data_IF_702353148948
#
_entry.id   IF_702353148948
#
_cell.length_a   1.000
_cell.length_b   1.000
_cell.length_c   1.000
_cell.angle_alpha   90.00
_cell.angle_beta   90.00
_cell.angle_gamma   90.00
#
_symmetry.space_group_name_H-M   'P 1'
#
loop_
_entity.id
_entity.type
_entity.pdbx_description
1 polymer ?
#
# COMPACT_ATOMS: atom_id res chain seq x y z
N UNK A 1 -23.93 25.87 -12.40
CA UNK A 1 -22.40 25.93 -11.45
C UNK A 1 -22.13 24.73 -10.42
N UNK A 2 -21.50 23.57 -10.64
CA UNK A 2 -21.47 22.55 -10.11
C UNK A 2 -21.03 22.52 -8.20
N UNK A 3 -21.70 22.22 -7.23
CA UNK A 3 -21.74 22.27 -5.91
C UNK A 3 -20.13 21.92 -5.49
N UNK A 4 -19.38 22.49 -5.37
CA UNK A 4 -18.06 22.02 -4.81
C UNK A 4 -18.36 21.24 -3.29
N UNK A 5 -18.45 19.71 -3.70
CA UNK A 5 -18.41 19.08 -2.51
C UNK A 5 -17.09 18.96 -1.53
N UNK A 6 -17.57 20.33 -0.34
CA UNK A 6 -16.22 19.89 0.40
C UNK A 6 -15.68 18.77 1.09
N UNK A 7 -14.70 17.74 0.24
CA UNK A 7 -14.18 16.98 1.02
C UNK A 7 -13.13 16.87 2.37
N UNK A 8 -13.66 17.31 3.01
CA UNK A 8 -12.85 16.79 4.55
C UNK A 8 -11.73 15.51 4.69
N UNK A 9 -10.36 15.87 4.47
CA UNK A 9 -9.81 14.66 4.49
C UNK A 9 -9.16 14.85 6.47
N UNK A 10 -9.16 13.55 6.88
CA UNK A 10 -9.29 13.02 8.23
C UNK A 10 -8.11 12.35 8.08
N UNK A 11 -7.12 12.56 9.04
CA UNK A 11 -5.90 12.67 8.96
C UNK A 11 -5.66 11.75 10.27
N UNK A 12 -5.27 10.69 10.91
CA UNK A 12 -5.09 10.24 12.30
C UNK A 12 -3.81 10.49 12.51
N UNK A 13 -3.22 11.16 13.84
CA UNK A 13 -1.99 11.08 14.34
C UNK A 13 -2.04 9.72 15.51
N UNK A 14 -0.62 9.17 15.05
CA UNK A 14 -0.36 7.99 15.64
C UNK A 14 0.97 8.15 16.36
N UNK A 15 0.92 7.62 17.65
CA UNK A 15 2.04 8.09 18.63
C UNK A 15 3.46 7.47 17.88
N UNK A 16 4.66 8.44 18.46
CA UNK A 16 5.63 7.90 17.57
C UNK A 16 6.55 6.40 17.82
N UNK A 17 6.11 5.60 18.93
CA UNK A 17 6.72 4.39 18.83
C UNK A 17 5.87 3.79 17.92
N UNK A 18 4.17 3.72 17.69
CA UNK A 18 3.94 3.18 17.06
C UNK A 18 4.18 3.44 15.18
N UNK A 19 4.37 4.51 14.73
CA UNK A 19 4.67 4.82 13.86
C UNK A 19 6.25 4.32 13.60
N UNK A 20 6.80 3.84 14.37
CA UNK A 20 8.37 3.26 14.50
C UNK A 20 8.21 1.53 13.89
N UNK A 21 7.11 0.75 14.38
CA UNK A 21 6.65 -0.08 14.24
C UNK A 21 5.85 -0.66 13.03
N UNK A 22 4.88 0.45 12.71
CA UNK A 22 4.75 0.75 11.14
C UNK A 22 5.19 0.63 10.00
N UNK A 23 6.38 1.18 10.16
CA UNK A 23 7.93 1.51 9.35
C UNK A 23 8.53 -0.12 9.30
N UNK A 24 8.75 -0.55 10.31
CA UNK A 24 9.38 -2.02 9.94
C UNK A 24 8.56 -2.46 9.62
N UNK A 25 6.79 -2.46 10.11
CA UNK A 25 5.81 -3.37 9.19
C UNK A 25 5.89 -3.23 7.89
N UNK A 26 6.43 -2.37 7.05
CA UNK A 26 5.79 -1.67 6.05
C UNK A 26 7.03 -2.40 4.98
N UNK A 27 8.42 -2.14 5.95
CA UNK A 27 9.71 -2.26 5.03
C UNK A 27 9.98 -4.16 4.49
N UNK A 28 9.21 -5.01 5.78
CA UNK A 28 9.40 -6.27 5.84
C UNK A 28 8.02 -6.66 4.79
N UNK A 29 7.01 -6.06 4.76
CA UNK A 29 5.71 -6.59 3.60
C UNK A 29 6.20 -6.15 2.21
N UNK A 30 7.22 -4.74 2.14
CA UNK A 30 7.23 -4.30 0.99
C UNK A 30 8.55 -5.11 0.15
N UNK A 31 8.99 -6.20 0.48
CA UNK A 31 9.82 -6.91 -0.51
C UNK A 31 8.40 -8.44 -1.24
N UNK A 32 7.74 -8.25 -0.48
CA UNK A 32 5.69 -9.22 -1.29
C UNK A 32 5.12 -8.21 -1.85
N UNK A 33 5.30 -7.24 -1.54
CA UNK A 33 4.74 -6.31 -2.40
C UNK A 33 4.92 -6.03 -3.34
N UNK A 34 6.01 -5.76 -3.83
CA UNK A 34 7.05 -5.64 -5.13
C UNK A 34 6.75 -6.76 -5.99
N UNK A 35 6.90 -8.23 -5.24
CA UNK A 35 6.46 -9.73 -6.01
C UNK A 35 4.70 -9.00 -6.65
N UNK A 36 3.89 -8.82 -6.03
CA UNK A 36 2.85 -8.77 -6.19
C UNK A 36 2.24 -7.64 -6.71
N UNK A 37 2.16 -6.68 -6.84
CA UNK A 37 1.77 -5.27 -7.40
C UNK A 37 2.16 -5.17 -8.97
N UNK A 38 1.37 -4.87 -9.52
CA UNK A 38 1.56 -5.19 -10.81
C UNK A 38 2.48 -3.81 -11.62
N UNK A 39 2.84 -3.91 -12.60
CA UNK A 39 3.72 -2.72 -13.11
C UNK A 39 2.80 -1.60 -13.09
N UNK A 40 1.44 -1.83 -13.31
CA UNK A 40 0.59 -0.71 -13.90
C UNK A 40 0.50 0.09 -12.55
N UNK A 41 0.55 -0.48 -11.52
CA UNK A 41 0.21 0.25 -10.15
C UNK A 41 1.36 1.22 -10.30
N UNK A 42 1.27 2.64 -9.87
CA UNK A 42 2.35 3.59 -10.04
C UNK A 42 2.41 4.26 -8.50
N UNK A 43 1.24 4.46 -7.68
CA UNK A 43 0.56 5.08 -6.55
C UNK A 43 1.30 4.04 -5.36
N UNK A 44 2.19 4.53 -4.05
CA UNK A 44 3.21 3.52 -2.97
C UNK A 44 4.24 2.96 -3.90
N UNK A 45 4.70 2.63 -4.72
CA UNK A 45 5.54 2.21 -5.50
C UNK A 45 6.73 3.02 -5.35
N UNK A 46 8.17 2.41 -4.55
CA UNK A 46 9.05 2.74 -4.90
C UNK A 46 10.03 3.52 -6.23
N UNK A 47 10.51 4.47 -5.71
CA UNK A 47 11.24 4.85 -7.44
C UNK A 47 10.27 5.15 -8.70
N UNK A 48 8.96 4.96 -8.22
CA UNK A 48 7.89 6.17 -8.97
C UNK A 48 7.47 6.96 -8.84
N UNK A 49 7.80 8.18 -9.62
CA UNK A 49 6.85 9.76 -9.70
C UNK A 49 5.80 10.07 -10.35
N UNK A 50 5.09 11.07 -9.67
CA UNK A 50 3.94 11.57 -10.38
C UNK A 50 4.10 11.85 -12.06
N UNK A 51 5.13 12.21 -12.51
CA UNK A 51 5.66 12.64 -13.41
C UNK A 51 5.79 11.53 -14.36
N UNK A 52 6.64 10.34 -13.97
CA UNK A 52 6.68 9.60 -15.50
C UNK A 52 4.99 8.53 -15.38
N UNK A 53 4.14 8.87 -14.59
CA UNK A 53 2.45 8.82 -14.38
C UNK A 53 1.78 9.73 -15.39
N UNK A 54 2.28 10.99 -15.22
CA UNK A 54 1.83 11.59 -16.30
C UNK A 54 1.83 11.43 -17.58
N UNK A 55 3.37 11.28 -18.11
CA UNK A 55 3.37 10.66 -19.19
C UNK A 55 3.14 9.50 -19.83
N UNK A 56 3.17 8.01 -18.81
CA UNK A 56 2.24 7.02 -19.38
C UNK A 56 1.07 7.41 -19.45
N UNK A 57 0.08 8.11 -18.56
CA UNK A 57 -1.17 8.67 -18.97
C UNK A 57 -1.49 9.24 -20.29
N UNK A 58 -0.31 9.99 -20.84
CA UNK A 58 -0.09 10.49 -22.16
C UNK A 58 0.13 9.96 -23.21
N UNK A 59 1.06 8.93 -23.05
CA UNK A 59 1.21 7.66 -24.28
C UNK A 59 -0.33 7.10 -24.02
N UNK A 60 -0.63 6.35 -22.86
CA UNK A 60 -2.15 5.39 -23.26
C UNK A 60 -3.10 6.67 -23.91
N UNK A 61 -3.61 7.66 -23.33
CA UNK A 61 -4.07 8.37 -24.05
C UNK A 61 -4.15 8.60 -25.61
N UNK A 62 -2.69 8.62 -26.21
CA UNK A 62 -2.57 8.59 -27.45
C UNK A 62 -3.06 7.55 -28.20
N UNK A 63 -2.34 5.96 -27.56
CA UNK A 63 -3.15 4.93 -28.21
C UNK A 63 -4.32 4.71 -27.87
N UNK A 64 -5.50 5.05 -27.41
CA UNK A 64 -6.75 5.27 -27.29
C UNK A 64 -7.37 6.06 -27.92
N UNK A 65 -6.87 7.14 -28.86
CA UNK A 65 -6.99 8.21 -29.61
C UNK A 65 -6.57 7.49 -30.80
N UNK A 66 -6.33 6.82 -31.65
CA UNK A 66 -5.59 5.85 -32.69
C UNK A 66 -6.69 4.73 -32.78
N UNK A 67 -6.98 3.86 -31.32
CA UNK A 67 -7.77 2.80 -32.16
C UNK A 67 -9.29 3.16 -31.11
N UNK A 68 -10.02 4.37 -31.50
CA UNK A 68 -11.32 4.73 -31.06
C UNK A 68 -11.64 4.00 -29.83
N UNK A 69 -11.48 3.63 -28.83
CA UNK A 69 -11.14 3.17 -28.16
C UNK A 69 -12.08 4.48 -26.84
N UNK A 70 -13.42 3.80 -26.17
CA UNK A 70 -14.17 4.83 -24.88
C UNK A 70 -12.79 5.01 -23.83
N UNK A 71 -12.31 6.40 -23.01
CA UNK A 71 -11.76 5.94 -21.48
C UNK A 71 -12.91 6.52 -20.71
N UNK A 72 -12.29 5.66 -19.04
CA UNK A 72 -12.99 6.22 -18.54
C UNK A 72 -11.93 6.22 -16.66
N UNK A 73 -12.55 7.19 -16.25
CA UNK A 73 -11.62 7.50 -15.16
C UNK A 73 -12.35 7.40 -13.73
N UNK A 74 -11.75 6.26 -13.03
CA UNK A 74 -12.38 5.75 -11.75
C UNK A 74 -11.74 6.49 -10.61
N UNK A 75 -12.23 6.79 -9.88
CA UNK A 75 -11.96 7.65 -8.29
C UNK A 75 -12.61 6.90 -7.60
N UNK A 76 -11.67 6.74 -6.27
CA UNK A 76 -12.32 6.03 -4.50
C UNK A 76 -12.94 6.63 -4.09
N UNK A 77 -14.04 7.57 -3.55
CA UNK A 77 -14.53 8.38 -2.44
C UNK A 77 -13.83 7.69 -1.37
N UNK A 78 -13.41 8.50 -0.61
CA UNK A 78 -12.56 8.36 0.80
C UNK A 78 -11.67 6.70 1.54
N UNK A 79 -11.04 6.33 0.13
CA UNK A 79 -10.86 4.92 -0.11
C UNK A 79 -10.16 4.78 1.33
N UNK A 80 -9.17 5.24 2.07
CA UNK A 80 -8.70 4.85 3.39
C UNK A 80 -10.08 4.23 4.17
N UNK A 81 -11.27 4.87 4.18
CA UNK A 81 -12.23 4.79 5.10
C UNK A 81 -13.26 3.49 4.97
N UNK A 82 -13.10 3.55 3.36
CA UNK A 82 -13.57 2.72 3.00
C UNK A 82 -13.54 1.10 2.85
N UNK A 83 -12.26 1.03 3.34
CA UNK A 83 -11.54 -0.67 3.69
C UNK A 83 -12.50 -1.75 4.07
N UNK A 84 -12.38 -2.93 3.85
CA UNK A 84 -13.04 -4.14 4.71
C UNK A 84 -12.00 -4.68 5.73
N UNK A 85 -11.85 -4.51 7.06
CA UNK A 85 -10.74 -4.68 7.93
C UNK A 85 -10.70 -6.08 7.61
N UNK A 86 -11.85 -6.85 7.70
CA UNK A 86 -11.79 -8.58 7.83
C UNK A 86 -11.41 -9.10 6.23
N UNK A 87 -11.87 -8.34 5.61
CA UNK A 87 -11.27 -9.02 3.87
C UNK A 87 -9.90 -8.97 3.56
N UNK A 88 -9.16 -7.14 4.38
CA UNK A 88 -7.97 -7.11 4.09
C UNK A 88 -7.42 -7.97 4.75
N UNK A 89 -7.41 -8.46 6.24
CA UNK A 89 -6.45 -9.52 6.74
C UNK A 89 -6.73 -10.91 6.70
N UNK A 90 -7.94 -11.10 5.87
CA UNK A 90 -7.79 -12.79 5.38
C UNK A 90 -7.50 -12.69 4.17
N UNK A 91 -6.93 -11.79 3.53
CA UNK A 91 -6.16 -11.39 1.95
C UNK A 91 -4.74 -11.80 2.68
N UNK A 92 -4.45 -11.04 3.67
CA UNK A 92 -2.60 -10.99 4.29
C UNK A 92 -2.47 -12.38 4.63
N UNK A 93 -3.76 -13.22 5.37
CA UNK A 93 -3.76 -14.63 6.25
C UNK A 93 -3.33 -15.43 4.60
N UNK A 94 -3.82 -15.51 4.06
CA UNK A 94 -4.01 -16.29 2.92
C UNK A 94 -3.16 -16.35 1.95
N UNK A 95 -2.52 -15.37 1.79
CA UNK A 95 -1.19 -15.09 0.76
C UNK A 95 -0.23 -14.73 1.15
N UNK A 96 0.38 -14.41 2.44
CA UNK A 96 1.55 -14.59 3.15
C UNK A 96 1.67 -15.36 4.47
N UNK A 97 0.51 -16.44 4.24
CA UNK A 97 -0.02 -17.54 5.52
C UNK A 97 0.30 -16.69 6.56
N UNK A 98 -0.17 -18.16 7.57
CA UNK A 98 0.22 -17.53 9.17
C UNK A 98 2.03 -18.04 8.78
N UNK A 99 2.40 -16.80 8.90
CA UNK A 99 4.05 -16.55 8.60
C UNK A 99 4.72 -17.25 9.24
N UNK A 100 5.47 -18.28 9.54
CA UNK A 100 6.58 -19.02 9.72
C UNK A 100 7.65 -18.29 10.33
N UNK A 101 7.52 -16.73 9.74
CA UNK A 101 8.37 -15.72 10.52
C UNK A 101 8.52 -15.24 11.56
N UNK A 102 7.52 -15.78 12.58
CA UNK A 102 7.89 -15.69 14.12
C UNK A 102 8.56 -17.07 14.67
N UNK A 103 8.83 -18.47 14.12
CA UNK A 103 9.43 -19.32 14.65
C UNK A 103 10.64 -19.75 13.75
N UNK A 104 10.67 -19.14 12.54
CA UNK A 104 12.10 -19.66 12.05
C UNK A 104 13.52 -18.30 12.76
N UNK A 105 13.72 -18.42 13.80
CA UNK A 105 14.71 -17.12 14.48
C UNK A 105 15.13 -17.76 15.62
N UNK A 106 14.83 -19.30 15.90
CA UNK A 106 15.66 -20.13 17.21
C UNK A 106 17.31 -20.49 17.06
N UNK A 107 18.07 -19.48 16.60
CA UNK A 107 19.58 -19.51 16.69
C UNK A 107 20.18 -17.97 16.83
N UNK A 108 20.37 -18.54 18.29
CA UNK A 108 21.46 -17.06 19.05
C UNK A 108 20.63 -16.00 19.99
N UNK A 109 19.98 -16.38 20.58
CA UNK A 109 20.36 -16.30 22.24
C UNK A 109 20.31 -14.63 22.63
N UNK A 110 20.89 -13.54 21.71
CA UNK A 110 20.72 -12.25 21.84
C UNK A 110 19.96 -11.52 21.99
N UNK A 111 19.08 -12.14 20.86
CA UNK A 111 17.92 -11.80 20.24
C UNK A 111 16.55 -11.53 22.02
N UNK A 112 16.81 -12.42 22.38
CA UNK A 112 15.66 -12.67 23.47
C UNK A 112 15.64 -10.98 24.56
N UNK A 113 16.53 -10.27 24.68
CA UNK A 113 16.46 -9.07 25.03
C UNK A 113 15.60 -7.81 24.98
N UNK A 114 16.02 -7.97 23.13
CA UNK A 114 15.22 -7.22 22.40
C UNK A 114 13.91 -7.46 22.30
N UNK A 115 13.13 -8.34 22.49
CA UNK A 115 11.93 -8.93 22.07
C UNK A 115 11.07 -8.34 23.21
N UNK A 116 11.93 -8.29 24.54
CA UNK A 116 11.19 -8.30 25.97
C UNK A 116 10.87 -6.77 25.98
N UNK A 117 11.60 -5.84 25.53
CA UNK A 117 11.53 -4.49 25.69
C UNK A 117 10.37 -3.93 24.17
N UNK A 118 9.89 -4.78 23.63
CA UNK A 118 8.76 -4.38 22.55
C UNK A 118 7.68 -5.15 22.97
N UNK A 119 7.17 -5.41 23.92
CA UNK A 119 5.47 -5.72 24.51
C UNK A 119 5.53 -4.88 25.74
#
# INVERSE_FOLDING_TARGET
>A
MPEYVKLHCRIALILHISKIMLKILQTRLQQYMNQELSEVQVGFWRDRGTRDQIANIHWVMEKVREFQKKKCFIDYIKFFDCVDHNKQEATVRTRHGTTNWFQNRERNTARLYIITLLI
#
